data_IF_692465710686
#
_entry.id   IF_692465710686
#
_cell.length_a   1.000
_cell.length_b   1.000
_cell.length_c   1.000
_cell.angle_alpha   90.00
_cell.angle_beta   90.00
_cell.angle_gamma   90.00
#
_symmetry.space_group_name_H-M   'P 1'
#
loop_
_entity.id
_entity.type
_entity.pdbx_description
1 polymer ?
#
# COMPACT_ATOMS: atom_id res chain seq x y z
N UNK A 1 3.07 51.98 -15.33
CA UNK A 1 3.15 52.87 -16.53
C UNK A 1 4.70 53.06 -16.74
N UNK A 2 5.12 52.77 -18.14
CA UNK A 2 5.96 53.12 -19.04
C UNK A 2 7.46 52.77 -18.49
N UNK A 3 8.36 51.92 -18.72
CA UNK A 3 9.12 52.18 -20.24
C UNK A 3 10.15 53.21 -20.24
N UNK A 4 11.46 53.07 -20.68
CA UNK A 4 12.17 52.16 -21.16
C UNK A 4 13.58 53.11 -21.37
N UNK A 5 14.94 51.94 -21.87
CA UNK A 5 15.86 52.10 -23.49
C UNK A 5 17.17 52.81 -22.60
N UNK A 6 18.41 52.11 -22.75
CA UNK A 6 19.21 52.06 -24.01
C UNK A 6 20.01 53.45 -24.20
N UNK A 7 21.14 53.77 -24.42
CA UNK A 7 22.49 52.74 -25.28
C UNK A 7 23.40 53.83 -25.32
N UNK A 8 24.71 53.00 -25.91
CA UNK A 8 26.25 53.72 -26.71
C UNK A 8 27.26 54.26 -25.69
N UNK A 9 28.21 53.17 -25.48
CA UNK A 9 29.24 53.39 -26.61
C UNK A 9 30.32 53.79 -27.22
N UNK A 10 31.51 53.55 -27.00
CA UNK A 10 33.02 53.99 -27.78
C UNK A 10 33.43 55.30 -27.52
N UNK A 11 34.51 54.86 -27.05
CA UNK A 11 36.23 54.94 -27.89
C UNK A 11 37.12 56.03 -27.22
N UNK A 12 38.55 55.84 -27.09
CA UNK A 12 39.75 56.75 -26.90
C UNK A 12 40.48 56.02 -26.12
N UNK A 13 41.33 54.90 -26.46
CA UNK A 13 42.68 55.36 -27.33
C UNK A 13 43.80 56.57 -27.68
N UNK A 14 44.88 55.93 -26.76
CA UNK A 14 46.20 56.21 -27.20
C UNK A 14 47.03 55.74 -26.06
N UNK A 15 47.99 54.75 -27.12
CA UNK A 15 49.40 54.91 -28.19
C UNK A 15 50.33 54.70 -27.07
N UNK A 16 51.04 53.38 -26.91
CA UNK A 16 52.33 53.03 -28.21
C UNK A 16 53.51 53.81 -27.71
N UNK A 17 55.02 53.07 -27.26
CA UNK A 17 55.57 52.50 -28.59
C UNK A 17 56.49 51.38 -28.01
N UNK A 18 56.70 50.40 -28.70
CA UNK A 18 57.49 49.89 -29.91
C UNK A 18 58.78 50.00 -28.68
N UNK A 19 60.35 49.11 -29.34
CA UNK A 19 60.15 47.86 -30.24
C UNK A 19 61.42 46.59 -29.81
N UNK A 20 61.55 45.53 -30.15
CA UNK A 20 62.19 45.52 -31.95
C UNK A 20 62.45 44.02 -31.70
N UNK A 21 61.76 42.96 -32.75
CA UNK A 21 62.51 42.67 -33.50
C UNK A 21 63.08 41.17 -33.44
N UNK A 22 62.44 39.92 -33.60
CA UNK A 22 62.94 38.55 -34.67
C UNK A 22 63.64 38.46 -35.70
N UNK A 23 64.13 37.67 -36.40
CA UNK A 23 63.61 36.48 -36.11
C UNK A 23 65.16 35.76 -37.00
N UNK A 24 65.18 34.05 -36.71
CA UNK A 24 65.18 32.90 -37.87
C UNK A 24 65.12 31.77 -37.43
N UNK A 25 64.07 30.71 -38.26
CA UNK A 25 64.17 29.77 -38.53
C UNK A 25 64.33 28.53 -37.69
N UNK A 26 63.90 27.35 -38.03
CA UNK A 26 63.15 26.61 -39.55
C UNK A 26 62.60 25.07 -38.61
N UNK A 27 61.54 24.44 -39.32
CA UNK A 27 61.51 23.48 -39.98
C UNK A 27 61.26 22.03 -37.90
N UNK A 28 60.49 20.96 -38.23
CA UNK A 28 59.63 20.34 -39.09
C UNK A 28 58.78 19.59 -38.37
N UNK A 29 57.67 19.36 -38.59
CA UNK A 29 56.74 17.95 -38.14
C UNK A 29 57.71 16.92 -38.19
N UNK A 30 57.37 15.72 -37.52
CA UNK A 30 57.29 14.26 -37.81
C UNK A 30 57.79 13.51 -36.90
N UNK A 31 56.74 12.58 -36.44
CA UNK A 31 56.92 11.12 -35.36
C UNK A 31 56.63 11.76 -33.77
N UNK A 32 55.76 11.28 -33.18
CA UNK A 32 54.96 10.00 -33.37
C UNK A 32 55.15 8.73 -32.26
N UNK A 33 54.16 8.66 -31.45
CA UNK A 33 53.80 8.08 -30.99
C UNK A 33 54.77 7.14 -29.73
N UNK A 34 54.47 7.55 -28.10
CA UNK A 34 54.56 6.46 -27.20
C UNK A 34 54.05 7.23 -26.11
N UNK A 35 52.67 6.63 -25.93
CA UNK A 35 51.85 6.51 -24.85
C UNK A 35 52.59 6.32 -23.53
N UNK A 36 52.20 6.83 -21.95
CA UNK A 36 52.61 6.88 -21.08
C UNK A 36 52.94 5.24 -20.46
N UNK A 37 52.26 4.05 -21.10
CA UNK A 37 52.45 2.81 -21.41
C UNK A 37 53.75 2.28 -21.87
N UNK A 38 54.21 3.12 -23.01
CA UNK A 38 54.80 2.64 -23.85
C UNK A 38 56.88 3.83 -23.36
N UNK A 39 56.12 4.66 -22.61
CA UNK A 39 57.50 5.24 -22.04
C UNK A 39 58.01 4.72 -20.99
N UNK A 40 56.92 3.68 -20.20
CA UNK A 40 57.24 2.95 -18.76
C UNK A 40 57.35 1.26 -19.35
N UNK A 41 57.15 1.15 -20.16
CA UNK A 41 57.62 -0.43 -21.29
C UNK A 41 59.28 -0.10 -21.41
N UNK A 42 59.51 1.00 -21.95
CA UNK A 42 60.37 1.28 -22.63
C UNK A 42 61.38 1.76 -20.66
N UNK A 43 60.86 1.86 -20.05
CA UNK A 43 61.72 1.59 -18.60
C UNK A 43 62.22 0.49 -18.17
N UNK A 44 61.31 0.00 -18.54
CA UNK A 44 61.22 -2.08 -17.75
C UNK A 44 62.54 -2.73 -18.96
N UNK A 45 61.82 -2.42 -20.24
CA UNK A 45 63.23 -3.10 -21.60
C UNK A 45 64.40 -2.39 -21.00
N UNK A 46 65.18 -1.12 -20.46
CA UNK A 46 66.05 -0.55 -20.24
C UNK A 46 66.76 -1.16 -19.31
N UNK A 47 66.01 -1.39 -18.19
CA UNK A 47 66.38 -1.93 -16.89
C UNK A 47 66.75 -3.21 -17.52
N UNK A 48 65.81 -4.49 -17.77
CA UNK A 48 66.30 -5.62 -18.52
C UNK A 48 67.70 -5.40 -19.42
N UNK A 49 68.03 -4.49 -20.16
CA UNK A 49 68.50 -4.70 -21.42
C UNK A 49 69.77 -4.66 -20.19
N UNK A 50 70.11 -3.37 -19.51
CA UNK A 50 70.93 -3.58 -18.42
C UNK A 50 71.18 -4.80 -17.52
N UNK A 51 69.82 -5.53 -17.01
CA UNK A 51 70.74 -6.73 -16.33
C UNK A 51 71.49 -8.10 -17.09
N UNK A 52 70.49 -7.97 -18.62
CA UNK A 52 71.13 -8.92 -19.47
C UNK A 52 72.52 -8.45 -19.79
N UNK A 53 73.07 -7.37 -19.98
CA UNK A 53 74.25 -6.64 -20.11
C UNK A 53 75.61 -7.08 -19.15
N UNK A 54 74.71 -6.83 -17.87
CA UNK A 54 75.65 -7.67 -16.68
C UNK A 54 76.01 -8.80 -16.53
N UNK A 55 74.83 -9.66 -17.18
CA UNK A 55 75.13 -10.80 -16.65
C UNK A 55 76.00 -11.65 -18.12
N UNK A 56 76.30 -11.11 -19.11
CA UNK A 56 76.49 -11.56 -20.47
C UNK A 56 77.95 -11.07 -20.16
N UNK A 57 78.43 -9.68 -19.45
CA UNK A 57 79.85 -9.44 -18.87
C UNK A 57 79.95 -10.16 -18.05
N UNK A 58 79.05 -11.49 -16.94
CA UNK A 58 79.67 -12.17 -16.14
C UNK A 58 79.94 -13.49 -16.69
N UNK A 59 79.08 -13.55 -17.79
CA UNK A 59 79.16 -14.94 -18.38
C UNK A 59 80.52 -15.37 -19.31
N UNK A 60 80.64 -14.41 -20.21
CA UNK A 60 81.38 -14.08 -21.76
C UNK A 60 83.14 -13.59 -21.50
N UNK A 61 83.05 -12.60 -20.25
CA UNK A 61 84.08 -11.77 -20.29
C UNK A 61 85.73 -12.73 -19.74
N UNK A 62 86.04 -13.52 -20.33
CA UNK A 62 87.02 -14.18 -20.23
C UNK A 62 88.21 -12.98 -20.88
N UNK A 63 89.36 -12.50 -19.29
CA UNK A 63 90.60 -11.56 -19.68
C UNK A 63 90.18 -9.65 -19.64
N UNK A 64 91.19 -9.76 -18.76
CA UNK A 64 92.16 -8.02 -18.61
C UNK A 64 90.89 -7.12 -17.85
N UNK A 65 90.44 -7.20 -16.39
CA UNK A 65 90.35 -6.13 -15.70
C UNK A 65 89.20 -6.66 -14.34
N UNK A 66 90.23 -7.12 -13.12
CA UNK A 66 90.21 -7.43 -12.46
C UNK A 66 89.20 -6.34 -11.58
N UNK A 67 87.75 -6.39 -11.73
CA UNK A 67 86.76 -5.53 -10.70
C UNK A 67 86.28 -6.70 -9.87
N UNK A 68 86.47 -6.83 -8.48
CA UNK A 68 85.84 -7.80 -7.73
C UNK A 68 84.33 -8.02 -7.55
N UNK A 69 84.41 -9.36 -7.69
CA UNK A 69 82.93 -10.15 -7.51
C UNK A 69 82.35 -9.90 -7.03
N UNK A 70 82.65 -8.73 -5.65
CA UNK A 70 81.36 -7.99 -4.38
C UNK A 70 80.82 -6.54 -5.51
N UNK A 71 81.34 -5.99 -6.12
CA UNK A 71 81.09 -4.93 -6.95
C UNK A 71 79.80 -5.21 -7.80
N UNK A 72 79.94 -6.68 -8.57
CA UNK A 72 78.86 -7.18 -9.30
C UNK A 72 77.70 -7.60 -8.77
N UNK A 73 78.20 -7.99 -7.42
CA UNK A 73 77.22 -8.79 -6.74
C UNK A 73 76.39 -7.38 -6.38
N UNK A 74 76.92 -6.59 -5.81
CA UNK A 74 76.32 -5.44 -5.10
C UNK A 74 75.27 -4.46 -6.49
N UNK A 75 75.95 -4.79 -7.58
CA UNK A 75 75.67 -3.44 -8.81
C UNK A 75 74.21 -4.63 -8.94
N UNK A 76 74.54 -6.21 -9.51
CA UNK A 76 73.03 -6.54 -9.76
C UNK A 76 71.87 -6.60 -8.60
N UNK A 77 72.46 -6.16 -7.11
CA UNK A 77 71.28 -6.49 -6.08
C UNK A 77 70.52 -5.06 -6.11
N UNK A 78 71.21 -4.42 -6.12
CA UNK A 78 70.88 -2.90 -6.91
C UNK A 78 69.43 -2.72 -7.82
N UNK A 79 69.95 -3.04 -9.27
CA UNK A 79 69.52 -3.67 -10.29
C UNK A 79 68.46 -4.40 -9.98
N UNK A 80 68.72 -5.55 -9.25
CA UNK A 80 67.06 -5.98 -9.18
C UNK A 80 66.06 -5.45 -7.93
N UNK A 81 66.81 -4.78 -7.06
CA UNK A 81 65.79 -3.58 -6.12
C UNK A 81 65.03 -2.59 -6.85
N UNK A 82 65.29 -2.26 -7.90
CA UNK A 82 64.82 -1.14 -9.27
C UNK A 82 63.55 -1.60 -9.59
N UNK A 83 64.42 -3.34 -10.02
CA UNK A 83 63.06 -4.06 -10.82
C UNK A 83 61.99 -4.54 -10.61
N UNK A 84 62.48 -4.87 -8.71
CA UNK A 84 61.23 -5.15 -7.99
C UNK A 84 60.48 -3.76 -8.02
N UNK A 85 61.25 -2.54 -7.20
CA UNK A 85 60.04 -1.48 -7.17
C UNK A 85 59.49 -0.50 -8.22
N UNK A 86 60.19 -0.90 -9.30
CA UNK A 86 59.32 -0.94 -10.32
C UNK A 86 58.00 -1.90 -10.78
N UNK A 87 58.14 -2.92 -10.86
CA UNK A 87 57.44 -4.15 -10.93
C UNK A 87 55.96 -3.71 -9.65
N UNK A 88 56.21 -3.77 -8.50
CA UNK A 88 55.69 -3.21 -7.65
C UNK A 88 54.75 -1.94 -7.95
N UNK A 89 55.55 -0.84 -8.59
CA UNK A 89 54.64 0.02 -8.81
C UNK A 89 53.73 0.04 -9.82
N UNK A 90 53.73 -0.57 -10.47
CA UNK A 90 53.34 -1.09 -12.13
C UNK A 90 51.95 -2.22 -11.34
N UNK A 91 52.62 -3.04 -10.69
CA UNK A 91 51.34 -4.10 -10.22
C UNK A 91 50.27 -3.33 -9.04
N UNK A 92 50.88 -2.24 -8.04
CA UNK A 92 49.98 -1.63 -7.30
C UNK A 92 49.34 -0.18 -8.35
N UNK A 93 49.58 0.30 -8.59
CA UNK A 93 48.57 1.22 -10.05
C UNK A 93 47.67 0.61 -10.97
N UNK A 94 48.21 -0.69 -11.61
CA UNK A 94 47.50 -1.87 -12.17
C UNK A 94 46.11 -2.43 -11.57
N UNK A 95 46.10 -2.48 -10.24
CA UNK A 95 45.38 -2.27 -9.02
C UNK A 95 44.20 -1.78 -9.29
N UNK A 96 44.60 -0.28 -8.98
CA UNK A 96 43.89 0.66 -8.54
C UNK A 96 42.83 0.87 -9.48
N UNK A 97 42.92 0.39 -10.97
CA UNK A 97 41.99 0.66 -12.18
C UNK A 97 41.18 -0.61 -12.05
N UNK A 98 41.47 -1.98 -11.55
CA UNK A 98 40.63 -3.10 -11.35
C UNK A 98 39.59 -2.96 -10.64
N UNK A 99 40.21 -2.29 -9.08
CA UNK A 99 39.55 -1.74 -7.89
C UNK A 99 38.43 -0.79 -8.40
N UNK A 100 38.93 0.34 -8.94
CA UNK A 100 37.91 0.96 -9.17
C UNK A 100 36.51 0.40 -10.56
N UNK A 101 37.17 -0.63 -11.05
CA UNK A 101 36.04 -1.24 -11.89
C UNK A 101 35.03 -2.04 -11.65
N UNK A 102 35.46 -2.58 -10.20
CA UNK A 102 35.03 -3.53 -9.81
C UNK A 102 33.96 -2.84 -8.68
N UNK A 103 34.66 -1.86 -8.15
CA UNK A 103 33.53 -0.67 -7.02
C UNK A 103 32.41 -0.05 -8.40
N UNK A 104 32.63 0.22 -9.67
CA UNK A 104 32.07 0.61 -10.59
C UNK A 104 30.70 -0.84 -10.69
N UNK A 105 31.04 -2.04 -11.06
CA UNK A 105 30.31 -3.06 -11.03
C UNK A 105 29.29 -3.51 -9.86
N UNK A 106 29.87 -2.98 -8.65
CA UNK A 106 29.51 -3.21 -7.48
C UNK A 106 28.25 -2.17 -7.85
N UNK A 107 28.54 -1.34 -7.82
CA UNK A 107 27.43 0.19 -8.17
C UNK A 107 26.43 0.27 -8.75
N UNK A 108 26.60 -0.23 -10.06
CA UNK A 108 25.36 -0.76 -10.92
C UNK A 108 24.91 -2.02 -10.76
N UNK A 109 25.40 -2.74 -9.83
CA UNK A 109 24.59 -4.20 -9.20
C UNK A 109 23.88 -3.73 -8.26
N UNK A 110 24.36 -2.60 -7.20
CA UNK A 110 23.75 -1.87 -5.99
C UNK A 110 22.33 -1.43 -6.78
N UNK A 111 22.69 -0.16 -7.76
CA UNK A 111 21.58 0.50 -8.33
C UNK A 111 20.70 -0.55 -9.37
N UNK A 112 21.11 -1.74 -9.76
CA UNK A 112 19.97 -2.44 -10.73
C UNK A 112 19.08 -3.46 -8.86
N UNK A 113 20.01 -4.03 -8.38
CA UNK A 113 18.95 -4.43 -7.11
C UNK A 113 17.89 -3.64 -6.21
N UNK A 114 18.44 -2.29 -6.68
CA UNK A 114 17.37 -1.37 -6.04
C UNK A 114 16.16 -0.89 -6.76
N UNK A 115 16.78 -0.94 -8.18
CA UNK A 115 15.61 -0.74 -9.25
C UNK A 115 14.43 -1.98 -9.11
N UNK A 116 15.34 -3.06 -9.27
CA UNK A 116 14.35 -4.57 -8.89
C UNK A 116 13.61 -4.35 -7.68
N UNK A 117 13.96 -3.87 -6.86
CA UNK A 117 13.28 -3.78 -5.36
C UNK A 117 12.19 -2.92 -5.79
N UNK A 118 12.06 -1.98 -6.34
CA UNK A 118 11.35 -0.66 -6.71
C UNK A 118 10.05 -1.29 -7.51
N UNK A 119 10.39 -2.48 -8.83
CA UNK A 119 9.42 -2.68 -9.38
C UNK A 119 8.68 -3.99 -8.91
N UNK A 120 9.47 -4.78 -7.78
CA UNK A 120 8.98 -5.52 -6.64
C UNK A 120 7.55 -4.83 -5.88
N UNK A 121 8.39 -3.56 -5.24
CA UNK A 121 7.19 -3.25 -4.59
C UNK A 121 6.35 -2.39 -5.00
N UNK A 122 6.02 -2.12 -6.35
CA UNK A 122 5.27 -1.87 -7.34
C UNK A 122 3.95 -2.39 -7.62
N UNK A 123 4.56 -3.68 -7.84
CA UNK A 123 4.02 -5.29 -8.93
C UNK A 123 3.34 -5.60 -7.19
N UNK A 124 3.61 -5.96 -6.03
CA UNK A 124 3.37 -6.51 -4.92
C UNK A 124 1.97 -5.75 -4.56
N UNK A 125 2.04 -4.06 -4.74
CA UNK A 125 1.31 -3.06 -4.37
C UNK A 125 -0.11 -3.19 -5.42
N UNK A 126 -0.17 -3.49 -6.66
CA UNK A 126 -0.74 -3.67 -7.76
C UNK A 126 -1.35 -4.92 -7.52
N UNK A 127 -0.69 -6.38 -7.00
CA UNK A 127 -1.58 -7.89 -6.78
C UNK A 127 -2.37 -7.36 -5.75
N UNK A 128 -2.45 -6.30 -4.44
CA UNK A 128 -3.07 -6.19 -3.55
C UNK A 128 -4.06 -5.44 -3.51
N UNK A 129 -3.64 -4.83 -4.59
CA UNK A 129 -5.29 -3.48 -4.85
C UNK A 129 -5.98 -4.62 -5.63
N UNK A 130 -5.79 -5.69 -6.25
CA UNK A 130 -6.78 -6.16 -7.81
C UNK A 130 -6.78 -5.36 -8.61
N UNK A 131 -8.22 -5.32 -8.99
CA UNK A 131 -8.47 -4.56 -10.37
C UNK A 131 -9.64 -2.74 -9.78
N UNK A 132 -9.01 -2.27 -8.13
CA UNK A 132 -9.29 -1.34 -8.00
C UNK A 132 -8.63 -0.22 -9.09
N UNK A 133 -9.40 1.22 -8.82
CA UNK A 133 -8.84 2.16 -9.53
C UNK A 133 -8.00 3.21 -8.88
N UNK A 134 -6.40 2.74 -9.08
CA UNK A 134 -5.79 3.13 -8.68
C UNK A 134 -5.39 4.65 -9.30
N UNK A 135 -4.53 5.56 -8.45
CA UNK A 135 -4.08 7.18 -8.83
C UNK A 135 -2.80 6.62 -9.78
N UNK A 136 -2.72 6.88 -10.44
CA UNK A 136 -1.27 6.77 -11.23
C UNK A 136 -0.68 7.82 -11.95
N UNK A 137 -0.82 9.02 -11.82
CA UNK A 137 -0.86 9.90 -12.36
C UNK A 137 0.12 11.07 -11.68
N UNK A 138 0.67 12.61 -12.63
CA UNK A 138 1.81 13.26 -11.64
C UNK A 138 2.57 12.81 -10.73
N UNK A 139 3.45 11.89 -10.52
CA UNK A 139 4.48 11.06 -10.17
C UNK A 139 3.35 10.07 -8.90
N UNK A 140 2.45 9.72 -8.92
CA UNK A 140 1.93 8.83 -7.73
C UNK A 140 1.92 7.81 -8.41
N UNK A 141 1.72 6.58 -7.63
CA UNK A 141 0.86 4.87 -7.69
C UNK A 141 0.47 4.49 -6.50
N UNK A 142 -0.62 5.14 -5.70
CA UNK A 142 -1.48 5.10 -5.14
C UNK A 142 -2.99 4.43 -4.87
N UNK A 143 -3.13 3.45 -4.12
CA UNK A 143 -4.63 2.72 -3.99
C UNK A 143 -5.54 3.56 -3.61
N UNK A 144 -5.63 5.06 -4.06
CA UNK A 144 -6.60 6.11 -4.33
C UNK A 144 -7.46 6.61 -5.72
N UNK A 145 -8.44 6.74 -5.02
CA UNK A 145 -9.87 7.09 -5.43
C UNK A 145 -10.27 8.21 -5.30
N UNK A 146 -10.79 9.02 -6.69
CA UNK A 146 -11.90 9.90 -6.17
C UNK A 146 -13.09 9.26 -6.61
N UNK A 147 -13.97 9.16 -5.37
CA UNK A 147 -15.14 8.82 -5.60
C UNK A 147 -16.46 9.88 -6.49
N UNK A 148 -15.91 11.43 -5.73
CA UNK A 148 -16.41 12.28 -6.44
C UNK A 148 -15.25 13.63 -6.52
N UNK A 149 -14.75 14.75 -6.68
CA UNK A 149 -13.96 15.61 -6.57
C UNK A 149 -13.23 15.84 -5.45
N UNK A 150 -14.60 15.72 -4.43
CA UNK A 150 -13.92 16.48 -2.86
C UNK A 150 -14.17 14.86 -2.03
N UNK A 151 -14.32 13.95 -3.00
CA UNK A 151 -14.41 12.77 -1.92
C UNK A 151 -13.29 11.60 -2.39
N UNK A 152 -12.43 11.68 -1.17
CA UNK A 152 -11.64 10.37 -1.60
C UNK A 152 -11.91 8.60 -0.96
N UNK A 153 -12.03 7.71 -1.55
CA UNK A 153 -11.53 6.13 -1.06
C UNK A 153 -9.92 6.10 -1.05
N UNK A 154 -9.44 5.48 -0.10
CA UNK A 154 -8.00 4.94 -0.50
C UNK A 154 -7.83 3.10 0.66
N UNK A 155 -6.57 2.82 0.15
CA UNK A 155 -5.93 1.86 1.23
C UNK A 155 -5.21 2.30 2.43
N UNK A 156 -5.52 1.55 3.11
CA UNK A 156 -4.77 2.05 4.81
C UNK A 156 -2.91 2.78 4.96
N UNK A 157 -2.88 3.67 4.60
CA UNK A 157 -1.58 4.71 4.65
C UNK A 157 -0.35 3.72 5.76
N UNK A 158 0.80 2.89 5.45
CA UNK A 158 0.97 1.93 6.14
C UNK A 158 2.83 2.48 6.10
N UNK A 159 3.49 2.34 6.65
CA UNK A 159 4.83 2.17 7.60
C UNK A 159 5.63 1.30 7.65
N UNK A 160 7.11 0.95 7.26
CA UNK A 160 7.73 -0.22 7.47
C UNK A 160 7.62 -0.87 6.38
N UNK A 161 7.69 -2.61 7.30
CA UNK A 161 7.76 -3.58 6.20
C UNK A 161 6.16 -3.97 5.13
N UNK A 162 4.94 -2.96 6.17
CA UNK A 162 3.85 -3.08 5.10
C UNK A 162 3.52 -1.77 4.12
N UNK A 163 4.47 -0.70 4.20
CA UNK A 163 4.68 -0.27 2.94
C UNK A 163 5.28 -0.82 1.57
N UNK A 164 5.73 -1.82 1.46
CA UNK A 164 5.99 -2.76 0.58
C UNK A 164 4.74 -3.03 -0.14
N UNK A 165 3.94 -3.77 0.51
CA UNK A 165 2.34 -3.84 -0.88
C UNK A 165 1.38 -2.69 -0.55
N UNK A 166 1.48 -2.05 0.32
CA UNK A 166 0.30 -0.89 0.58
C UNK A 166 0.70 0.27 0.17
N UNK A 167 -0.25 1.63 0.65
CA UNK A 167 -0.26 2.90 0.45
C UNK A 167 1.29 3.49 1.27
N UNK A 168 2.37 3.61 0.86
CA UNK A 168 3.35 4.31 1.79
C UNK A 168 2.73 5.79 2.28
N UNK A 169 2.58 5.59 3.63
CA UNK A 169 2.59 7.03 4.39
C UNK A 169 2.73 8.22 3.99
N UNK A 170 4.08 8.30 3.58
CA UNK A 170 4.69 9.29 3.44
C UNK A 170 4.40 10.24 1.70
N UNK A 171 4.09 8.72 1.16
CA UNK A 171 3.40 9.26 -0.34
C UNK A 171 1.81 9.57 -0.56
N UNK A 172 0.85 9.42 0.46
CA UNK A 172 -0.13 9.67 0.97
C UNK A 172 -0.16 11.41 1.66
N UNK A 173 1.12 11.60 2.53
CA UNK A 173 0.58 12.56 2.65
C UNK A 173 1.20 14.00 1.78
N UNK A 174 2.13 13.44 0.84
CA UNK A 174 2.94 13.82 -0.13
C UNK A 174 1.87 14.39 -1.33
N UNK A 175 0.84 13.21 -1.58
CA UNK A 175 -0.01 13.66 -2.23
C UNK A 175 -1.25 14.75 -1.87
N UNK A 176 -1.12 14.42 -0.58
CA UNK A 176 -2.71 15.28 0.03
C UNK A 176 -1.94 17.08 0.33
N UNK A 177 -0.77 17.27 0.76
CA UNK A 177 -0.03 18.19 0.90
C UNK A 177 -0.04 19.07 -0.05
N UNK A 178 0.34 18.15 -1.28
CA UNK A 178 0.36 18.68 -2.73
C UNK A 178 -0.70 19.58 -3.44
N UNK A 179 -1.72 18.25 -3.32
CA UNK A 179 -2.72 18.34 -4.38
C UNK A 179 -3.85 19.09 -3.60
N UNK A 180 -4.13 19.05 -1.89
CA UNK A 180 -4.96 19.83 -1.25
C UNK A 180 -4.67 20.77 -0.04
N UNK A 181 -3.92 21.45 -0.14
CA UNK A 181 -2.65 22.05 0.68
C UNK A 181 -3.69 22.58 2.27
N UNK A 182 -3.74 22.43 3.53
CA UNK A 182 -4.49 22.14 4.21
C UNK A 182 -6.11 22.15 3.79
N UNK A 183 -6.81 21.51 2.66
CA UNK A 183 -8.26 21.45 2.57
C UNK A 183 -8.41 20.37 2.48
N UNK A 184 -7.76 18.86 3.46
CA UNK A 184 -8.34 17.67 4.07
C UNK A 184 -8.26 17.42 5.34
N UNK A 185 -9.56 16.27 5.71
CA UNK A 185 -9.65 15.87 6.61
C UNK A 185 -9.57 14.06 6.51
N UNK A 186 -8.94 12.98 7.05
CA UNK A 186 -8.72 12.12 7.17
C UNK A 186 -9.10 11.14 8.38
N UNK A 187 -10.24 10.21 7.26
CA UNK A 187 -11.09 9.21 8.29
C UNK A 187 -10.11 7.67 8.02
N UNK A 188 -10.35 7.34 9.26
CA UNK A 188 -9.37 5.95 9.65
C UNK A 188 -10.21 5.09 9.86
N UNK A 189 -11.22 4.69 9.47
CA UNK A 189 -12.09 3.33 9.57
C UNK A 189 -11.63 1.91 10.30
N UNK A 190 -10.26 1.73 10.54
CA UNK A 190 -9.86 0.61 10.98
C UNK A 190 -10.00 0.78 12.74
N UNK A 191 -10.91 -0.38 13.42
CA UNK A 191 -10.52 -0.94 14.80
C UNK A 191 -9.25 -1.29 15.42
N UNK A 192 -8.48 -1.85 14.11
CA UNK A 192 -7.27 -3.08 14.27
C UNK A 192 -5.97 -2.26 14.10
N UNK A 193 -6.05 -1.14 13.11
CA UNK A 193 -5.23 -0.56 12.84
C UNK A 193 -5.15 1.08 13.12
N UNK A 194 -4.08 1.65 13.96
CA UNK A 194 -3.76 3.07 13.71
C UNK A 194 -2.20 3.41 13.28
N UNK A 195 -2.06 4.99 12.99
CA UNK A 195 -0.98 5.61 12.99
C UNK A 195 -0.63 6.74 13.75
N UNK A 196 0.52 7.51 13.41
CA UNK A 196 0.47 8.84 14.30
C UNK A 196 -0.36 10.10 13.64
N UNK A 197 -1.09 10.56 14.16
CA UNK A 197 -1.79 11.91 13.15
C UNK A 197 -1.06 12.67 12.82
N UNK A 198 0.08 12.98 13.76
CA UNK A 198 1.04 14.06 12.86
C UNK A 198 1.48 14.08 11.88
N UNK A 199 1.43 13.15 10.77
CA UNK A 199 1.83 12.64 9.84
C UNK A 199 0.42 13.40 8.80
N UNK A 200 -0.63 13.52 8.90
CA UNK A 200 -1.38 14.38 8.70
C UNK A 200 -1.51 16.02 9.03
N UNK A 201 -0.78 16.37 10.09
CA UNK A 201 -1.40 17.82 10.60
C UNK A 201 -2.27 17.74 11.66
N UNK A 202 -2.46 16.48 12.20
CA UNK A 202 -3.61 16.25 13.27
C UNK A 202 -5.35 16.61 12.72
N UNK A 203 -5.04 16.41 11.53
CA UNK A 203 -6.40 16.15 10.35
C UNK A 203 -6.75 14.65 10.05
N UNK A 204 -7.31 14.18 11.59
CA UNK A 204 -7.23 12.66 11.43
C UNK A 204 -8.25 11.97 12.68
N UNK A 205 -9.70 11.88 12.41
CA UNK A 205 -11.26 10.94 12.55
C UNK A 205 -10.80 9.70 12.96
N UNK A 206 -11.12 9.10 13.72
CA UNK A 206 -11.38 7.72 13.92
C UNK A 206 -12.75 6.89 14.14
N UNK A 207 -12.69 6.31 13.66
CA UNK A 207 -13.81 5.19 13.80
C UNK A 207 -14.13 3.78 13.95
N UNK A 208 -14.20 3.21 14.82
CA UNK A 208 -13.44 1.71 15.44
C UNK A 208 -14.27 0.88 14.13
N UNK A 209 -14.74 0.64 13.31
CA UNK A 209 -15.15 -0.50 12.68
C UNK A 209 -14.55 -1.55 12.67
N UNK A 210 -14.40 -2.70 12.89
CA UNK A 210 -14.05 -4.15 12.62
C UNK A 210 -14.10 -4.62 11.29
N UNK A 211 -12.95 -5.09 10.80
CA UNK A 211 -13.27 -6.03 9.51
C UNK A 211 -14.45 -6.82 8.96
N UNK A 212 -14.70 -6.63 8.18
CA UNK A 212 -15.94 -7.01 7.65
C UNK A 212 -16.92 -6.82 7.83
N UNK A 213 -17.36 -5.97 9.19
CA UNK A 213 -18.39 -5.57 9.59
C UNK A 213 -18.49 -4.10 9.36
N UNK A 214 -19.98 -3.91 10.35
CA UNK A 214 -20.70 -2.45 9.69
C UNK A 214 -20.34 -1.28 11.30
N UNK A 215 -20.40 0.15 10.90
CA UNK A 215 -20.75 1.06 11.92
C UNK A 215 -22.29 0.54 12.53
N UNK A 216 -21.81 0.92 13.87
CA UNK A 216 -23.17 1.47 14.34
C UNK A 216 -24.15 2.38 13.61
N UNK A 217 -25.65 2.77 13.53
CA UNK A 217 -26.11 3.82 13.09
C UNK A 217 -26.02 4.76 13.52
N UNK A 218 -25.91 4.72 14.65
CA UNK A 218 -25.03 6.26 15.57
C UNK A 218 -24.48 7.05 14.66
N UNK A 219 -23.33 5.89 14.73
CA UNK A 219 -21.56 6.31 14.31
C UNK A 219 -21.71 6.99 12.51
N UNK A 220 -22.41 6.35 11.32
CA UNK A 220 -22.82 6.50 10.01
C UNK A 220 -23.89 8.31 10.34
N UNK A 221 -24.38 8.81 11.82
CA UNK A 221 -25.05 10.12 11.50
C UNK A 221 -24.09 10.75 11.86
N UNK A 222 -23.47 10.50 12.83
CA UNK A 222 -22.64 11.51 13.33
C UNK A 222 -21.18 11.70 12.12
N UNK A 223 -20.56 10.96 12.06
CA UNK A 223 -19.78 11.21 10.78
C UNK A 223 -20.14 12.29 9.46
N UNK A 224 -21.45 11.74 9.43
CA UNK A 224 -22.02 12.14 8.08
C UNK A 224 -22.47 13.78 8.07
N UNK A 225 -22.26 14.04 9.28
CA UNK A 225 -22.80 15.73 10.09
C UNK A 225 -21.42 16.38 10.37
N UNK A 226 -20.52 15.43 10.70
CA UNK A 226 -19.14 16.07 10.86
C UNK A 226 -18.37 16.37 9.47
N UNK A 227 -18.67 15.60 8.48
CA UNK A 227 -18.00 15.49 6.79
C UNK A 227 -18.73 16.92 6.53
N UNK A 228 -20.06 16.76 6.25
CA UNK A 228 -20.67 18.06 6.07
C UNK A 228 -20.30 19.22 6.79
N UNK A 229 -20.12 19.38 7.78
CA UNK A 229 -19.45 20.76 8.54
C UNK A 229 -18.07 21.20 8.24
N UNK A 230 -17.35 20.21 7.85
CA UNK A 230 -15.92 20.10 7.47
C UNK A 230 -16.15 20.46 6.21
N UNK A 231 -17.07 20.13 4.69
CA UNK A 231 -17.03 20.10 3.53
C UNK A 231 -17.87 21.68 3.45
N UNK A 232 -18.58 22.23 4.70
CA UNK A 232 -19.14 23.64 4.17
C UNK A 232 -18.28 24.86 4.78
N UNK A 233 -17.08 24.34 5.46
CA UNK A 233 -16.02 25.61 5.95
C UNK A 233 -15.35 26.17 4.44
N UNK A 234 -15.47 24.74 3.70
CA UNK A 234 -14.32 26.11 2.21
C UNK A 234 -15.11 25.13 0.88
N UNK A 235 -15.37 25.64 0.09
CA UNK A 235 -15.07 24.36 -1.18
C UNK A 235 -14.59 23.87 -1.78
N UNK A 236 -13.22 24.30 -1.58
CA UNK A 236 -11.60 23.51 -1.52
C UNK A 236 -11.31 22.30 -0.63
N UNK A 237 -12.27 22.38 0.76
CA UNK A 237 -12.43 21.37 1.28
C UNK A 237 -12.54 19.74 0.78
N UNK A 238 -11.94 18.53 1.02
CA UNK A 238 -12.41 17.79 0.85
C UNK A 238 -11.62 16.57 1.83
N UNK A 239 -12.77 15.25 1.52
CA UNK A 239 -12.39 14.21 2.76
C UNK A 239 -11.78 12.58 2.27
N UNK A 240 -10.49 12.53 3.16
CA UNK A 240 -10.02 10.71 2.33
C UNK A 240 -10.63 10.23 3.12
N UNK A 241 -10.82 9.45 3.08
CA UNK A 241 -12.02 8.15 4.00
C UNK A 241 -10.71 6.73 3.59
N UNK A 242 -10.43 6.51 4.64
CA UNK A 242 -10.19 4.60 4.47
C UNK A 242 -10.55 3.82 5.57
N UNK A 243 -9.94 2.36 5.33
CA UNK A 243 -9.99 1.03 5.99
C UNK A 243 -9.13 0.60 5.44
N UNK A 244 -8.43 -0.90 5.85
CA UNK A 244 -7.56 -1.54 5.54
C UNK A 244 -7.60 -1.56 4.00
N UNK A 245 -8.62 -1.96 3.34
CA UNK A 245 -8.96 -2.60 2.06
C UNK A 245 -8.85 -1.49 1.12
N UNK A 246 -9.89 -0.12 1.70
CA UNK A 246 -10.70 1.00 0.97
C UNK A 246 -11.49 0.50 0.50
N UNK A 247 -12.84 -1.02 0.41
CA UNK A 247 -13.57 -1.67 -0.29
C UNK A 247 -14.67 -1.53 0.92
N UNK A 248 -14.81 -2.72 1.59
CA UNK A 248 -16.31 -2.55 2.29
C UNK A 248 -16.80 -1.27 3.43
N UNK A 249 -16.00 -1.08 4.54
CA UNK A 249 -16.24 -0.55 5.67
C UNK A 249 -15.92 0.89 4.90
N UNK A 250 -14.94 1.39 3.96
CA UNK A 250 -15.14 2.71 3.18
C UNK A 250 -16.14 3.14 2.34
N UNK A 251 -16.59 2.29 1.72
CA UNK A 251 -18.10 2.34 0.83
C UNK A 251 -19.40 2.17 1.83
N UNK A 252 -19.45 1.94 2.89
CA UNK A 252 -20.31 2.04 3.66
C UNK A 252 -20.44 3.21 3.94
N UNK A 253 -19.39 3.64 4.65
CA UNK A 253 -19.20 5.59 4.81
C UNK A 253 -19.63 6.42 3.74
N UNK A 254 -18.77 5.66 2.69
CA UNK A 254 -18.90 7.08 1.51
C UNK A 254 -20.48 6.87 0.75
N UNK A 255 -21.05 5.83 1.08
CA UNK A 255 -22.05 5.51 0.23
C UNK A 255 -23.44 6.47 1.63
N UNK A 256 -23.41 5.89 2.83
CA UNK A 256 -24.09 7.16 3.54
C UNK A 256 -23.56 8.68 3.68
N UNK A 257 -22.19 9.16 3.88
CA UNK A 257 -22.08 10.36 2.74
C UNK A 257 -22.96 11.31 1.06
N UNK A 258 -22.90 10.15 0.83
CA UNK A 258 -23.14 10.63 -0.59
C UNK A 258 -24.73 10.50 -0.45
N UNK A 259 -25.42 10.20 0.27
CA UNK A 259 -26.64 9.93 0.27
C UNK A 259 -27.10 11.28 1.50
N UNK A 260 -26.47 11.84 2.31
CA UNK A 260 -26.49 12.40 3.35
C UNK A 260 -26.39 13.73 2.54
N UNK A 261 -25.62 14.06 1.50
CA UNK A 261 -25.09 15.20 0.41
C UNK A 261 -26.09 15.58 -0.55
N UNK A 262 -27.43 14.45 -0.73
CA UNK A 262 -28.49 13.89 -1.60
C UNK A 262 -28.05 14.46 -3.15
N UNK A 263 -26.64 13.59 -3.12
CA UNK A 263 -25.94 13.44 -4.24
C UNK A 263 -27.18 11.98 -5.40
N UNK A 264 -27.35 11.18 -4.15
CA UNK A 264 -28.19 9.65 -4.35
C UNK A 264 -29.16 9.84 -3.26
N UNK A 265 -31.06 9.02 -3.99
CA UNK A 265 -31.35 9.07 -2.97
C UNK A 265 -31.97 7.96 -2.29
N UNK A 266 -31.03 7.00 -2.79
CA UNK A 266 -31.25 5.41 -2.83
C UNK A 266 -30.31 4.93 -2.52
N UNK A 267 -29.76 3.97 -1.42
CA UNK A 267 -28.47 2.76 -0.97
C UNK A 267 -28.33 1.94 -2.21
N UNK A 268 -29.26 1.73 -3.30
CA UNK A 268 -28.80 1.32 -4.63
C UNK A 268 -27.85 1.89 -5.38
N UNK A 269 -28.23 2.60 -5.59
CA UNK A 269 -27.63 3.89 -6.18
C UNK A 269 -26.10 4.44 -5.91
N UNK A 270 -26.34 4.81 -4.87
CA UNK A 270 -25.23 5.33 -4.22
C UNK A 270 -24.51 3.98 -4.22
N UNK A 271 -24.63 3.11 -3.40
CA UNK A 271 -23.61 1.16 -4.01
C UNK A 271 -23.01 0.95 -5.20
N UNK A 272 -24.06 1.12 -5.97
CA UNK A 272 -23.78 0.72 -7.51
C UNK A 272 -22.11 2.35 -7.89
N UNK A 273 -22.60 3.27 -7.80
CA UNK A 273 -21.76 4.16 -8.35
C UNK A 273 -21.04 4.07 -7.33
N UNK A 274 -20.38 3.70 -6.02
CA UNK A 274 -19.32 3.56 -5.26
C UNK A 274 -18.35 2.54 -6.06
N UNK A 275 -19.07 1.53 -6.16
CA UNK A 275 -18.54 -0.34 -6.70
C UNK A 275 -18.07 1.07 -8.14
N UNK A 276 -18.41 1.18 -9.22
CA UNK A 276 -17.96 1.70 -10.41
C UNK A 276 -16.95 2.83 -10.34
N UNK A 277 -17.34 4.07 -9.20
CA UNK A 277 -15.73 4.51 -9.57
C UNK A 277 -14.96 3.67 -8.86
N UNK A 278 -14.88 2.56 -7.74
CA UNK A 278 -13.74 2.03 -7.65
C UNK A 278 -13.35 0.92 -8.19
N UNK A 279 -14.17 0.40 -9.34
CA UNK A 279 -13.74 -0.57 -9.89
C UNK A 279 -13.11 -0.14 -10.98
N UNK A 280 -11.52 -0.73 -11.48
CA UNK A 280 -11.06 -0.63 -12.94
C UNK A 280 -11.61 -1.76 -13.72
N UNK A 281 -12.56 -1.17 -14.84
CA UNK A 281 -13.06 -2.32 -15.37
C UNK A 281 -12.07 -2.43 -16.73
N UNK A 282 -10.97 -2.18 -17.08
CA UNK A 282 -9.93 -2.80 -18.33
C UNK A 282 -9.61 -3.95 -17.84
N UNK A 283 -9.05 -4.32 -16.67
CA UNK A 283 -8.40 -5.10 -16.42
C UNK A 283 -9.34 -6.70 -15.92
N UNK A 284 -10.46 -6.34 -15.59
CA UNK A 284 -10.91 -7.45 -14.69
C UNK A 284 -12.63 -6.98 -14.54
N UNK A 285 -13.62 -7.77 -14.91
CA UNK A 285 -15.21 -7.69 -14.09
C UNK A 285 -15.52 -8.02 -13.05
N UNK A 286 -14.45 -8.38 -12.04
CA UNK A 286 -14.58 -8.19 -10.57
C UNK A 286 -14.97 -6.99 -10.05
N UNK A 287 -16.03 -6.60 -9.49
CA UNK A 287 -16.73 -5.76 -8.84
C UNK A 287 -15.98 -5.10 -7.79
N UNK A 288 -15.44 -4.12 -7.14
CA UNK A 288 -14.95 -3.14 -6.19
C UNK A 288 -15.61 -2.71 -5.18
N UNK A 289 -16.65 -2.61 -5.15
CA UNK A 289 -17.92 -2.39 -4.18
C UNK A 289 -18.05 -2.40 -2.36
N UNK A 290 -19.00 -2.16 -2.36
CA UNK A 290 -19.49 -2.97 -0.66
C UNK A 290 -19.39 -4.38 -0.74
N UNK A 291 -18.54 -4.40 -0.07
CA UNK A 291 -18.40 -6.13 0.44
C UNK A 291 -19.52 -7.42 1.21
N UNK A 292 -19.82 -6.80 2.18
CA UNK A 292 -21.02 -7.49 2.66
C UNK A 292 -22.38 -7.06 2.90
N UNK A 293 -23.42 -8.06 2.71
CA UNK A 293 -24.75 -8.00 2.51
C UNK A 293 -24.92 -6.95 3.95
N UNK A 294 -24.79 -7.03 5.27
CA UNK A 294 -24.64 -6.67 6.38
C UNK A 294 -24.56 -5.32 5.99
N UNK A 295 -23.38 -5.00 5.54
CA UNK A 295 -22.67 -3.36 5.00
C UNK A 295 -23.84 -2.77 3.85
N UNK A 296 -24.54 -3.46 3.07
CA UNK A 296 -25.56 -2.90 1.95
C UNK A 296 -26.59 -2.53 2.58
N UNK A 297 -27.13 -3.66 4.13
CA UNK A 297 -28.32 -3.28 4.87
C UNK A 297 -28.28 -1.77 5.35
N UNK A 298 -27.22 -1.49 5.93
CA UNK A 298 -26.74 -0.50 6.94
C UNK A 298 -26.68 0.83 6.09
N UNK A 299 -26.32 0.89 4.77
CA UNK A 299 -26.40 1.46 4.02
C UNK A 299 -28.04 2.09 3.47
N UNK A 300 -29.05 0.81 3.37
CA UNK A 300 -30.62 1.03 3.40
C UNK A 300 -30.95 2.12 4.56
N UNK A 301 -30.64 1.08 6.13
CA UNK A 301 -31.07 1.86 7.12
C UNK A 301 -30.86 3.46 7.36
N UNK A 302 -29.54 3.81 6.93
CA UNK A 302 -29.08 5.27 6.65
C UNK A 302 -30.04 6.25 5.81
N UNK A 303 -30.11 5.35 4.81
CA UNK A 303 -31.18 6.37 4.14
C UNK A 303 -32.53 6.31 4.32
N UNK A 304 -32.82 5.64 5.11
CA UNK A 304 -34.48 5.43 6.19
C UNK A 304 -33.95 6.49 6.94
N UNK A 305 -32.89 6.87 7.77
CA UNK A 305 -32.41 7.89 8.72
C UNK A 305 -32.48 9.13 8.08
N UNK A 306 -32.69 8.96 6.74
CA UNK A 306 -31.65 10.67 6.35
C UNK A 306 -33.57 11.00 5.82
N UNK A 307 -34.28 10.20 5.06
CA UNK A 307 -35.31 10.53 4.39
C UNK A 307 -36.64 10.46 4.92
N UNK A 308 -36.67 9.25 5.85
CA UNK A 308 -37.97 9.22 6.84
C UNK A 308 -38.22 9.56 7.92
N UNK A 309 -36.73 9.51 8.88
CA UNK A 309 -36.73 10.22 9.93
C UNK A 309 -36.29 11.18 10.46
N UNK A 310 -35.59 12.19 9.18
CA UNK A 310 -35.37 13.50 9.23
C UNK A 310 -33.89 13.57 10.27
N UNK A 311 -32.93 12.51 9.90
CA UNK A 311 -32.09 13.09 10.88
C UNK A 311 -32.09 12.33 12.12
N UNK A 312 -33.18 12.03 12.32
CA UNK A 312 -33.44 11.22 13.56
C UNK A 312 -33.29 9.66 13.51
N UNK A 313 -32.90 9.06 14.73
CA UNK A 313 -32.54 7.38 14.72
C UNK A 313 -34.01 7.28 15.00
N UNK A 314 -34.20 6.08 14.37
CA UNK A 314 -36.14 5.84 14.58
C UNK A 314 -36.00 5.63 15.89
N UNK A 315 -37.07 5.34 16.69
CA UNK A 315 -37.48 4.81 17.92
C UNK A 315 -37.03 3.83 18.50
N UNK A 316 -36.26 3.26 19.31
CA UNK A 316 -35.67 2.22 19.56
C UNK A 316 -36.41 1.27 19.92
N UNK A 317 -36.39 0.08 19.69
CA UNK A 317 -37.51 -1.50 19.44
C UNK A 317 -36.82 -2.25 20.79
N UNK A 318 -37.21 -2.23 21.76
CA UNK A 318 -36.45 -3.69 22.52
C UNK A 318 -37.46 -5.01 22.46
N UNK A 319 -36.60 -5.75 21.72
CA UNK A 319 -36.95 -7.31 21.29
C UNK A 319 -36.21 -8.33 22.18
N UNK A 320 -36.92 -9.50 21.85
CA UNK A 320 -36.38 -10.73 22.37
C UNK A 320 -35.93 -11.85 20.83
N UNK A 321 -35.11 -12.56 20.81
CA UNK A 321 -35.10 -13.37 19.98
C UNK A 321 -35.91 -15.31 20.79
N UNK A 322 -37.32 -15.22 20.22
CA UNK A 322 -38.10 -16.84 20.59
C UNK A 322 -37.32 -18.11 19.88
N UNK A 323 -36.51 -17.28 18.30
CA UNK A 323 -36.85 -18.90 17.44
C UNK A 323 -35.52 -18.25 16.38
N UNK A 324 -34.59 -19.42 15.98
CA UNK A 324 -33.80 -19.54 14.79
C UNK A 324 -34.81 -20.50 13.84
N UNK A 325 -34.71 -20.02 12.32
CA UNK A 325 -35.68 -21.12 11.67
C UNK A 325 -34.19 -21.00 10.38
N UNK A 326 -33.67 -21.63 10.14
CA UNK A 326 -32.60 -21.84 9.03
C UNK A 326 -32.94 -22.87 7.91
N UNK A 327 -33.30 -22.65 6.91
CA UNK A 327 -34.19 -23.19 5.68
C UNK A 327 -33.06 -24.08 5.09
N UNK A 328 -32.86 -25.45 4.67
CA UNK A 328 -31.66 -26.09 3.95
C UNK A 328 -30.35 -25.65 3.93
N UNK A 329 -29.55 -26.54 5.00
CA UNK A 329 -28.11 -26.69 5.13
C UNK A 329 -28.00 -28.05 4.69
N UNK A 330 -26.94 -27.87 3.99
CA UNK A 330 -26.07 -29.09 3.92
C UNK A 330 -24.80 -29.07 4.48
N UNK A 331 -24.40 -30.21 4.75
CA UNK A 331 -23.29 -31.27 5.70
C UNK A 331 -23.81 -30.86 7.36
N UNK A 332 -23.37 -31.47 7.97
CA UNK A 332 -23.45 -32.00 9.28
C UNK A 332 -24.09 -30.94 10.44
N UNK A 333 -25.23 -30.39 10.41
CA UNK A 333 -25.56 -29.35 11.10
C UNK A 333 -25.58 -29.94 12.99
N UNK A 334 -25.10 -30.94 13.14
CA UNK A 334 -25.79 -31.66 14.57
C UNK A 334 -24.91 -30.85 15.70
N UNK A 335 -23.76 -29.47 15.50
CA UNK A 335 -23.22 -29.10 16.08
C UNK A 335 -23.07 -27.51 16.02
N UNK A 336 -23.89 -27.27 15.31
CA UNK A 336 -24.58 -25.45 15.20
C UNK A 336 -24.51 -24.90 16.66
N UNK A 337 -24.02 -23.80 16.87
CA UNK A 337 -24.09 -23.04 17.94
C UNK A 337 -24.29 -21.49 17.64
N UNK A 338 -25.04 -20.23 17.93
CA UNK A 338 -25.56 -19.29 18.03
C UNK A 338 -24.73 -18.65 19.12
N UNK A 339 -24.51 -16.72 19.08
CA UNK A 339 -23.70 -16.32 19.54
C UNK A 339 -24.43 -14.62 18.85
N UNK A 340 -24.78 -14.28 20.10
CA UNK A 340 -25.38 -13.15 20.11
C UNK A 340 -24.93 -11.72 20.21
N UNK A 341 -23.84 -11.09 19.62
CA UNK A 341 -23.39 -9.56 20.10
C UNK A 341 -24.06 -8.53 19.65
N UNK A 342 -24.15 -7.53 21.03
CA UNK A 342 -24.59 -6.24 20.85
C UNK A 342 -23.93 -5.43 22.05
N UNK A 343 -23.95 -4.40 21.10
CA UNK A 343 -22.49 -3.22 22.34
C UNK A 343 -21.08 -3.63 21.90
N UNK A 344 -20.71 -4.52 20.79
CA UNK A 344 -19.51 -5.06 21.48
C UNK A 344 -19.13 -6.12 22.64
N UNK A 345 -20.31 -6.60 23.01
CA UNK A 345 -20.30 -7.61 24.08
C UNK A 345 -20.92 -9.01 23.45
N UNK A 346 -20.80 -10.19 23.83
CA UNK A 346 -21.41 -11.23 23.85
C UNK A 346 -22.50 -11.04 24.53
N UNK A 347 -23.99 -11.32 24.55
CA UNK A 347 -25.13 -10.86 25.23
C UNK A 347 -25.82 -12.68 25.09
N UNK A 348 -25.42 -13.31 24.63
CA UNK A 348 -25.89 -14.70 24.18
C UNK A 348 -24.96 -15.89 23.61
N UNK A 349 -25.37 -16.75 23.84
CA UNK A 349 -24.30 -18.22 23.64
C UNK A 349 -24.98 -19.27 23.99
N UNK A 350 -25.50 -20.05 22.77
CA UNK A 350 -26.15 -21.36 22.64
C UNK A 350 -25.39 -22.52 23.33
N UNK A 351 -23.80 -22.49 24.15
CA UNK A 351 -23.34 -22.82 24.07
C UNK A 351 -23.09 -23.02 26.00
N UNK A 352 -23.81 -22.04 26.61
CA UNK A 352 -24.23 -22.20 28.16
C UNK A 352 -25.55 -23.27 28.24
N UNK A 353 -25.45 -24.38 29.40
CA UNK A 353 -26.61 -24.88 29.67
C UNK A 353 -27.93 -24.46 29.60
N UNK A 354 -29.16 -24.65 28.53
CA UNK A 354 -29.91 -24.89 29.46
C UNK A 354 -31.06 -23.57 28.36
N UNK A 355 -30.07 -22.75 27.66
CA UNK A 355 -30.35 -21.62 26.96
C UNK A 355 -31.16 -21.66 25.58
N UNK A 356 -30.83 -22.62 25.01
CA UNK A 356 -31.58 -23.21 23.60
C UNK A 356 -31.88 -24.48 23.68
N UNK A 357 -32.88 -25.08 22.69
CA UNK A 357 -33.24 -26.04 21.89
C UNK A 357 -32.91 -25.80 20.75
N UNK A 358 -32.12 -26.80 19.96
CA UNK A 358 -31.84 -27.13 18.49
C UNK A 358 -32.58 -28.45 18.54
N UNK A 359 -33.40 -28.35 17.05
CA UNK A 359 -34.29 -29.60 16.40
C UNK A 359 -33.67 -29.53 15.14
N UNK A 360 -33.52 -30.81 14.66
CA UNK A 360 -33.24 -30.98 13.63
C UNK A 360 -34.49 -31.25 12.69
N UNK A 361 -35.35 -30.96 11.85
CA UNK A 361 -36.97 -31.51 10.82
C UNK A 361 -36.24 -32.10 9.67
N UNK A 362 -36.21 -33.09 9.22
CA UNK A 362 -35.82 -33.28 8.45
C UNK A 362 -36.73 -34.15 7.09
N UNK A 363 -37.74 -33.81 7.54
CA UNK A 363 -39.07 -33.35 6.56
C UNK A 363 -39.38 -32.23 5.93
N UNK A 364 -38.99 -31.48 6.96
CA UNK A 364 -39.05 -29.59 5.86
C UNK A 364 -37.28 -29.58 5.85
N UNK A 365 -36.41 -29.96 5.21
CA UNK A 365 -35.23 -29.56 5.63
C UNK A 365 -34.94 -28.21 6.10
N UNK A 366 -35.43 -28.26 7.53
CA UNK A 366 -35.23 -27.03 8.40
C UNK A 366 -34.42 -27.67 10.22
N UNK A 367 -33.42 -26.40 10.35
CA UNK A 367 -33.04 -26.32 12.08
C UNK A 367 -33.84 -25.50 12.60
N UNK A 368 -34.58 -25.40 13.64
CA UNK A 368 -35.26 -24.73 14.64
C UNK A 368 -34.78 -24.75 15.92
N UNK A 369 -33.82 -23.49 16.20
CA UNK A 369 -33.06 -22.99 17.82
C UNK A 369 -34.27 -22.40 18.26
N UNK A 370 -34.86 -22.49 19.16
CA UNK A 370 -35.22 -21.82 20.37
C UNK A 370 -34.39 -21.18 21.23
N UNK A 371 -34.66 -20.29 21.67
CA UNK A 371 -34.19 -19.76 22.71
C UNK A 371 -35.12 -19.32 23.68
N UNK A 372 -34.28 -19.92 24.56
CA UNK A 372 -35.08 -19.85 26.24
C UNK A 372 -33.97 -18.59 26.91
N UNK A 373 -35.17 -17.89 27.86
CA UNK A 373 -34.65 -17.06 28.59
C UNK A 373 -33.52 -15.92 27.71
N UNK A 374 -33.59 -15.34 26.02
CA UNK A 374 -32.83 -14.39 25.54
C UNK A 374 -33.14 -13.33 26.25
N UNK A 375 -31.63 -12.43 26.21
CA UNK A 375 -31.64 -10.91 26.52
C UNK A 375 -32.63 -10.01 26.14
N UNK A 376 -32.35 -8.79 26.60
CA UNK A 376 -33.29 -7.89 25.87
C UNK A 376 -32.78 -7.35 24.72
N UNK A 377 -32.94 -7.08 23.39
CA UNK A 377 -31.83 -6.80 22.50
C UNK A 377 -32.16 -5.15 21.90
N UNK A 378 -31.40 -4.44 21.58
CA UNK A 378 -31.82 -2.96 20.77
C UNK A 378 -30.58 -2.28 20.20
N UNK A 379 -31.02 -1.70 19.09
CA UNK A 379 -29.88 -1.08 17.81
C UNK A 379 -29.40 -1.72 17.35
N UNK A 380 -28.21 -1.78 17.28
CA UNK A 380 -27.09 -2.67 16.31
C UNK A 380 -26.74 -3.96 16.86
N UNK A 381 -27.03 -4.96 16.35
CA UNK A 381 -26.88 -6.49 16.92
C UNK A 381 -26.66 -7.27 16.01
N UNK A 382 -25.72 -8.42 16.20
CA UNK A 382 -25.07 -9.28 15.05
C UNK A 382 -25.03 -10.81 15.88
N UNK A 383 -25.44 -11.52 14.70
CA UNK A 383 -25.94 -12.87 14.99
C UNK A 383 -24.69 -13.66 14.39
N UNK A 384 -23.85 -14.77 15.01
CA UNK A 384 -23.07 -15.68 14.25
C UNK A 384 -23.44 -16.86 14.64
N UNK A 385 -22.89 -17.83 13.44
CA UNK A 385 -23.35 -19.36 13.81
C UNK A 385 -22.01 -19.93 13.67
N UNK A 386 -21.98 -20.76 14.28
CA UNK A 386 -20.50 -21.43 14.77
C UNK A 386 -20.70 -23.28 14.50
N UNK A 387 -20.15 -23.93 13.28
CA UNK A 387 -20.03 -25.56 13.19
C UNK A 387 -18.34 -25.64 13.19
N UNK A 388 -18.03 -26.77 13.69
CA UNK A 388 -16.97 -27.56 13.42
C UNK A 388 -17.01 -28.17 11.88
N UNK A 389 -18.63 -28.37 11.51
CA UNK A 389 -18.24 -28.91 10.22
C UNK A 389 -17.98 -27.88 8.95
N UNK A 390 -18.34 -26.77 9.21
CA UNK A 390 -18.96 -25.84 8.49
C UNK A 390 -17.14 -24.91 8.02
N UNK A 391 -16.94 -24.67 7.19
CA UNK A 391 -16.08 -24.41 6.71
C UNK A 391 -15.69 -22.52 7.27
N UNK A 392 -15.05 -21.79 8.02
CA UNK A 392 -14.83 -20.53 8.68
C UNK A 392 -14.49 -19.17 7.36
N UNK A 393 -15.39 -18.43 7.13
CA UNK A 393 -14.63 -17.18 6.49
C UNK A 393 -14.52 -15.99 6.93
N UNK A 394 -15.12 -14.57 6.74
CA UNK A 394 -15.59 -13.42 7.50
C UNK A 394 -15.67 -14.13 8.91
N UNK A 395 -15.06 -12.68 9.98
CA UNK A 395 -15.74 -13.12 11.04
C UNK A 395 -15.38 -14.44 11.92
N UNK A 396 -14.47 -15.47 11.65
CA UNK A 396 -14.14 -16.68 11.91
C UNK A 396 -15.13 -17.27 12.26
N UNK A 397 -16.41 -17.28 11.27
CA UNK A 397 -17.50 -18.43 11.54
C UNK A 397 -17.58 -18.35 10.18
N UNK A 398 -18.80 -19.77 9.98
CA UNK A 398 -19.26 -20.01 8.76
C UNK A 398 -20.38 -18.43 8.18
N UNK A 399 -21.09 -18.31 9.22
CA UNK A 399 -22.02 -17.15 8.82
C UNK A 399 -22.06 -16.06 9.53
N UNK A 400 -22.39 -15.53 9.34
CA UNK A 400 -23.14 -14.07 10.68
C UNK A 400 -23.81 -13.23 9.78
N UNK A 401 -25.02 -12.20 10.29
CA UNK A 401 -25.41 -11.27 9.72
C UNK A 401 -25.47 -10.45 10.97
N UNK A 402 -25.52 -8.46 10.76
CA UNK A 402 -26.21 -7.62 11.31
C UNK A 402 -27.63 -7.07 11.15
N UNK A 403 -28.12 -6.79 12.18
CA UNK A 403 -29.44 -5.84 11.80
C UNK A 403 -29.22 -4.58 12.91
N UNK A 404 -30.62 -3.56 12.28
CA UNK A 404 -30.91 -3.15 13.40
C UNK A 404 -31.89 -3.35 14.13
N UNK A 405 -32.59 -3.40 15.12
CA UNK A 405 -34.17 -4.12 16.17
C UNK A 405 -35.23 -2.99 15.71
N UNK A 406 -34.44 -1.54 15.76
CA UNK A 406 -35.70 -0.49 15.03
C UNK A 406 -36.46 -0.75 13.84
N UNK A 407 -35.49 -1.65 13.12
CA UNK A 407 -35.54 -1.59 11.47
C UNK A 407 -36.97 -2.89 10.96
N UNK A 408 -37.02 -3.65 12.56
CA UNK A 408 -37.73 -4.99 12.18
C UNK A 408 -39.16 -4.30 12.26
N UNK A 409 -39.95 -5.73 11.73
CA UNK A 409 -41.11 -5.18 11.31
C UNK A 409 -42.17 -6.51 11.43
N UNK A 410 -43.37 -6.84 11.64
CA UNK A 410 -43.92 -7.68 11.75
C UNK A 410 -43.12 -8.88 12.96
N UNK A 411 -42.46 -8.24 14.49
CA UNK A 411 -41.43 -8.79 14.99
C UNK A 411 -40.83 -10.41 14.05
N UNK A 412 -39.90 -10.20 13.02
CA UNK A 412 -39.81 -11.34 12.16
C UNK A 412 -39.20 -10.57 11.02
N UNK A 413 -37.89 -11.54 11.02
CA UNK A 413 -36.74 -11.11 9.96
C UNK A 413 -36.43 -12.38 8.95
N UNK A 414 -36.35 -12.32 8.16
CA UNK A 414 -36.30 -13.06 6.94
C UNK A 414 -35.30 -12.76 6.18
N UNK A 415 -33.67 -13.53 6.25
CA UNK A 415 -32.67 -13.29 5.37
C UNK A 415 -32.58 -14.68 4.36
N UNK A 416 -32.49 -14.45 3.19
CA UNK A 416 -32.27 -15.56 2.29
C UNK A 416 -30.46 -15.35 2.09
N UNK A 417 -29.93 -16.47 1.38
CA UNK A 417 -28.31 -16.68 1.28
C UNK A 417 -27.77 -15.38 0.90
N UNK A 418 -28.32 -14.49 -0.20
CA UNK A 418 -27.77 -13.80 -0.91
C UNK A 418 -27.34 -12.27 0.42
N UNK A 419 -28.33 -12.87 1.37
CA UNK A 419 -28.52 -11.16 2.20
C UNK A 419 -28.03 -11.51 3.82
N UNK A 420 -27.28 -13.13 3.93
CA UNK A 420 -26.58 -13.36 5.05
C UNK A 420 -25.14 -13.25 4.47
N UNK A 421 -23.86 -12.89 5.62
CA UNK A 421 -22.53 -12.64 5.63
C UNK A 421 -21.97 -14.41 5.54
N UNK A 422 -21.26 -13.81 4.76
CA UNK A 422 -20.65 -15.30 3.60
C UNK A 422 -21.16 -16.38 3.07
N UNK A 423 -22.43 -16.67 3.41
CA UNK A 423 -23.35 -17.17 2.26
C UNK A 423 -23.38 -16.45 0.59
N UNK A 424 -23.55 -15.53 0.78
CA UNK A 424 -23.50 -14.43 -0.96
C UNK A 424 -22.54 -14.46 -0.88
N UNK A 425 -21.75 -15.28 -1.28
CA UNK A 425 -20.36 -15.63 -1.89
C UNK A 425 -20.49 -17.07 -2.40
N UNK A 426 -19.98 -16.94 -3.84
CA UNK A 426 -20.66 -17.95 -4.60
C UNK A 426 -19.85 -19.10 -5.06
N UNK A 427 -18.64 -19.40 -3.97
CA UNK A 427 -17.45 -20.10 -3.53
C UNK A 427 -18.14 -21.13 -2.27
N UNK A 428 -19.12 -20.41 -2.09
CA UNK A 428 -19.93 -21.39 -1.15
C UNK A 428 -21.15 -21.84 -1.10
N UNK A 429 -21.59 -22.02 -2.74
CA UNK A 429 -22.73 -22.29 -2.45
C UNK A 429 -23.36 -23.81 -2.72
N UNK A 430 -22.07 -24.64 -2.77
CA UNK A 430 -22.16 -26.30 -2.55
C UNK A 430 -22.64 -26.27 -1.63
N UNK A 431 -22.02 -25.60 -0.37
CA UNK A 431 -23.22 -26.04 1.16
C UNK A 431 -24.31 -25.00 1.66
N UNK A 432 -23.92 -23.79 0.87
CA UNK A 432 -25.49 -22.92 1.33
C UNK A 432 -26.11 -23.02 -0.20
N UNK A 433 -27.31 -23.88 -0.53
CA UNK A 433 -27.91 -23.99 -1.60
C UNK A 433 -28.64 -22.75 -1.94
N UNK A 434 -29.55 -22.46 -2.82
CA UNK A 434 -30.15 -21.06 -3.25
C UNK A 434 -31.57 -21.09 -2.31
N UNK A 435 -32.38 -22.01 -1.83
CA UNK A 435 -32.99 -21.91 -0.84
C UNK A 435 -32.35 -22.13 0.76
N UNK A 436 -31.54 -21.96 0.86
CA UNK A 436 -30.59 -20.82 2.49
C UNK A 436 -30.90 -19.95 2.70
N UNK A 437 -31.65 -19.68 3.90
CA UNK A 437 -32.01 -18.80 4.63
C UNK A 437 -32.18 -18.67 5.56
N UNK A 438 -32.38 -18.15 6.48
CA UNK A 438 -32.35 -17.78 7.97
C UNK A 438 -33.36 -16.57 8.07
N UNK A 439 -34.55 -16.89 9.24
CA UNK A 439 -35.02 -16.52 9.48
C UNK A 439 -35.35 -16.68 11.29
N UNK A 440 -35.96 -15.14 11.81
CA UNK A 440 -35.58 -14.79 13.43
C UNK A 440 -37.25 -14.43 13.29
N UNK A 441 -37.73 -14.94 14.82
CA UNK A 441 -38.90 -14.48 15.18
C UNK A 441 -38.40 -14.09 16.75
N UNK A 442 -39.51 -13.02 16.57
CA UNK A 442 -39.07 -11.97 18.06
C UNK A 442 -40.26 -11.84 19.17
N UNK A 443 -39.91 -11.82 20.19
CA UNK A 443 -41.08 -11.29 21.27
C UNK A 443 -40.68 -9.97 21.72
N UNK A 444 -41.99 -8.71 21.66
CA UNK A 444 -41.83 -7.77 22.50
C UNK A 444 -42.23 -8.20 23.99
N UNK A 445 -41.79 -7.44 24.82
CA UNK A 445 -42.34 -7.44 26.08
C UNK A 445 -43.58 -6.56 26.39
#
# INVERSE_FOLDING_TARGET
INESKQTNEFKGATKETLTIETPHSSECKGAGLLSPVSKRIFGVFLVLLHVTLLLADLIFNDSKLYIPLVYRSISLAIALFFLMDVLLRVFVEGWIHLVRLLRLIILIRIFHLIHQKRELEKLMRRLVSENKRRYTRDGFDLDLTYVTERIIAMSFPSSGRQSFYRNPIEEVVRFLDKKHPNHYRVYNLCSERAYDPKYFHNRVSRIMIDDHNVPTLHEMVVFTKEVNEWMAQDPANIVAIHCKGGKGRTGTMICAFLIASEIFLTAEESLYYFGERRTDKTNSSKFQGVETPSQNRYVGYFAQVKHLYNWNLPPRRILFIKRFIIYSIRGGVCDLKVRIVMEKKVVFSSTSLGNCSILHDIETDRVLIDVFNGPPLYDDVKVQFFSSNLPKYYDNCPFFFWFNTSFIQSNRLYLPRNELDNPHKQKTWKIYPPQFAVEVLFGEK
#
